data_IF_532023201044
#
_entry.id   IF_532023201044
#
_cell.length_a   1.000
_cell.length_b   1.000
_cell.length_c   1.000
_cell.angle_alpha   90.00
_cell.angle_beta   90.00
_cell.angle_gamma   90.00
#
_symmetry.space_group_name_H-M   'P 1'
#
loop_
_entity.id
_entity.type
_entity.pdbx_description
1 polymer ?
#
# COMPACT_ATOMS: atom_id res chain seq x y z
N UNK A 1 -2.78 -8.64 11.23
CA UNK A 1 -1.42 -8.69 11.01
C UNK A 1 -0.91 -6.98 11.28
N UNK A 2 0.21 -6.62 11.53
CA UNK A 2 1.01 -5.24 11.24
C UNK A 2 1.43 -4.76 10.18
N UNK A 3 1.91 -6.49 9.42
CA UNK A 3 2.37 -6.34 8.19
C UNK A 3 2.26 -7.64 7.71
N UNK A 4 2.32 -7.67 5.99
CA UNK A 4 1.58 -8.82 5.05
C UNK A 4 3.19 -10.20 5.54
N UNK A 5 4.26 -9.95 5.51
CA UNK A 5 5.11 -10.53 6.63
C UNK A 5 5.19 -11.39 7.49
N UNK A 6 4.07 -11.13 8.43
CA UNK A 6 3.80 -11.95 9.43
C UNK A 6 2.83 -13.14 9.13
N UNK A 7 2.15 -12.79 7.97
CA UNK A 7 1.37 -13.77 7.56
C UNK A 7 2.20 -15.29 7.53
N UNK A 8 1.18 -16.37 7.89
CA UNK A 8 2.29 -17.88 7.83
C UNK A 8 2.64 -18.51 5.87
N UNK A 9 1.46 -17.67 5.06
CA UNK A 9 2.33 -17.74 3.92
C UNK A 9 3.59 -17.23 3.31
N UNK A 10 4.36 -15.95 3.76
CA UNK A 10 5.09 -15.35 3.86
C UNK A 10 6.32 -15.68 4.85
N UNK A 11 6.28 -15.97 5.88
CA UNK A 11 7.22 -16.16 6.96
C UNK A 11 7.42 -17.56 7.33
N UNK A 12 6.52 -18.39 6.81
CA UNK A 12 6.60 -19.67 7.25
C UNK A 12 7.30 -20.36 5.59
N UNK A 13 6.53 -19.93 4.73
CA UNK A 13 7.25 -20.25 3.06
C UNK A 13 8.56 -19.40 3.21
N UNK A 14 9.06 -18.43 3.45
CA UNK A 14 10.22 -17.90 3.45
C UNK A 14 11.08 -18.92 3.89
N UNK A 15 11.32 -19.75 4.95
CA UNK A 15 12.36 -20.90 5.42
C UNK A 15 12.18 -22.73 4.82
N UNK A 16 10.94 -22.68 4.46
CA UNK A 16 10.83 -23.59 3.56
C UNK A 16 11.85 -24.16 2.34
N UNK A 17 12.18 -25.22 1.87
CA UNK A 17 12.97 -25.66 1.34
C UNK A 17 12.94 -25.53 -0.25
N UNK A 18 11.00 -25.46 -0.28
CA UNK A 18 10.62 -25.60 -1.77
C UNK A 18 10.52 -24.75 -1.94
N UNK A 19 10.64 -24.48 -3.65
CA UNK A 19 10.38 -22.91 -4.32
C UNK A 19 9.31 -22.41 -4.07
N UNK A 20 8.55 -21.31 -4.29
CA UNK A 20 7.47 -20.63 -3.88
C UNK A 20 6.66 -19.17 -4.08
N UNK A 21 5.75 -19.34 -4.81
CA UNK A 21 5.64 -17.88 -5.28
C UNK A 21 4.18 -17.84 -5.00
N UNK A 22 3.69 -16.53 -4.43
CA UNK A 22 2.24 -16.11 -3.86
C UNK A 22 2.26 -14.30 -4.17
N UNK A 23 1.30 -14.32 -4.22
CA UNK A 23 0.21 -12.75 -3.76
C UNK A 23 -0.92 -13.04 -3.65
N UNK A 24 -1.14 -11.83 -2.82
CA UNK A 24 -2.23 -11.45 -2.46
C UNK A 24 -2.39 -10.16 -1.74
N UNK A 25 -3.48 -10.01 -1.07
CA UNK A 25 -4.32 -8.73 -0.05
C UNK A 25 -4.05 -9.04 1.19
N UNK A 26 -3.56 -7.88 2.14
CA UNK A 26 -3.04 -8.01 3.52
C UNK A 26 -3.63 -7.32 3.98
N UNK A 27 -5.06 -7.01 4.99
CA UNK A 27 -5.42 -6.17 6.01
C UNK A 27 -4.26 -5.73 7.14
N UNK A 28 -3.87 -4.71 7.52
CA UNK A 28 -2.55 -4.48 8.20
C UNK A 28 -2.93 -3.51 9.18
N UNK A 29 -2.80 -3.62 10.44
CA UNK A 29 -3.18 -2.94 11.83
C UNK A 29 -1.96 -2.46 12.14
N UNK A 30 -1.46 -0.95 11.77
CA UNK A 30 -0.81 -0.49 12.84
C UNK A 30 -1.25 0.21 13.87
N UNK A 31 -1.29 -0.05 15.18
CA UNK A 31 -2.06 0.77 16.10
C UNK A 31 -1.41 2.40 16.72
N UNK A 32 -0.15 2.05 16.48
CA UNK A 32 1.00 3.35 16.45
C UNK A 32 0.88 4.28 15.15
N UNK A 33 0.08 3.72 14.44
CA UNK A 33 0.40 5.25 12.93
C UNK A 33 -1.27 5.59 13.37
N UNK A 34 -2.07 5.43 13.50
CA UNK A 34 -3.73 6.06 14.08
C UNK A 34 -3.07 7.81 14.40
N UNK A 35 -3.94 8.29 13.49
CA UNK A 35 -3.69 9.30 13.66
C UNK A 35 -5.46 10.75 13.48
N UNK A 36 -6.37 10.12 14.15
CA UNK A 36 -7.56 10.12 14.16
C UNK A 36 -8.42 10.86 12.74
N UNK A 37 -7.69 10.41 11.65
CA UNK A 37 -7.99 10.94 10.45
C UNK A 37 -7.51 12.01 9.96
N UNK A 38 -6.64 12.99 10.80
CA UNK A 38 -5.87 14.69 10.42
C UNK A 38 -4.56 13.98 9.93
N UNK A 39 -4.14 12.96 9.43
CA UNK A 39 -2.74 12.81 8.82
C UNK A 39 -3.38 11.91 7.55
N UNK A 40 -2.94 12.93 6.58
CA UNK A 40 -3.51 12.24 4.97
C UNK A 40 -2.82 10.93 4.14
N UNK A 41 -1.75 10.56 5.41
CA UNK A 41 -0.27 9.63 4.53
C UNK A 41 -0.76 8.62 5.79
N UNK A 42 -0.89 8.43 7.43
CA UNK A 42 -0.95 7.55 8.27
C UNK A 42 -2.07 7.37 8.79
N UNK A 43 -2.56 5.60 8.53
CA UNK A 43 -3.61 5.06 8.50
C UNK A 43 -3.26 4.34 9.89
N UNK A 44 -4.21 4.16 10.64
CA UNK A 44 -4.38 2.70 11.79
C UNK A 44 -4.55 1.37 11.21
N UNK A 45 -5.15 1.24 9.73
CA UNK A 45 -6.07 0.33 9.13
C UNK A 45 -5.42 0.52 7.64
N UNK A 46 -4.39 -0.43 7.16
CA UNK A 46 -4.19 0.03 5.56
C UNK A 46 -3.96 -1.80 4.80
N UNK A 47 -3.77 -1.23 3.56
CA UNK A 47 -4.13 -2.99 2.95
C UNK A 47 -2.47 -2.84 2.32
N UNK A 48 -2.20 -4.04 2.16
CA UNK A 48 -0.89 -4.19 1.77
C UNK A 48 -1.03 -5.44 0.47
N UNK A 49 -0.26 -5.08 -0.80
CA UNK A 49 -0.16 -6.50 -1.90
C UNK A 49 0.71 -7.13 -1.55
N UNK A 50 1.02 -8.15 -0.79
CA UNK A 50 2.18 -8.83 -1.01
C UNK A 50 2.27 -10.01 -1.66
N UNK A 51 3.45 -9.58 -2.25
CA UNK A 51 4.12 -10.98 -3.64
C UNK A 51 5.13 -11.11 -2.82
N UNK A 52 5.53 -12.93 -2.93
CA UNK A 52 6.87 -13.71 -1.91
C UNK A 52 7.18 -14.05 -3.21
N UNK A 53 8.81 -14.30 -4.36
CA UNK A 53 9.07 -15.00 -4.62
C UNK A 53 10.13 -15.67 -4.49
N UNK A 54 10.76 -17.08 -4.19
CA UNK A 54 10.97 -17.66 -3.92
C UNK A 54 11.91 -18.93 -5.13
N UNK A 55 13.38 -18.68 -5.57
CA UNK A 55 14.07 -18.15 -5.38
C UNK A 55 13.54 -16.78 -5.94
N UNK A 56 14.07 -15.42 -5.30
CA UNK A 56 13.92 -14.18 -6.04
C UNK A 56 14.59 -14.36 -7.71
N UNK A 57 13.80 -13.82 -8.26
CA UNK A 57 14.90 -13.85 -10.10
C UNK A 57 15.64 -12.90 -9.77
N UNK A 58 16.67 -12.87 -10.60
CA UNK A 58 17.28 -12.05 -11.17
C UNK A 58 16.99 -10.54 -11.78
N UNK A 59 15.69 -10.59 -12.32
CA UNK A 59 14.70 -9.62 -13.06
C UNK A 59 14.21 -9.05 -12.11
N UNK A 60 13.91 -9.27 -10.59
CA UNK A 60 12.37 -9.00 -10.14
C UNK A 60 12.72 -7.05 -10.07
N UNK A 61 13.59 -6.48 -9.95
CA UNK A 61 13.21 -4.68 -10.28
C UNK A 61 12.67 -4.32 -11.56
N UNK A 62 12.85 -5.57 -12.71
CA UNK A 62 12.55 -5.03 -13.97
C UNK A 62 10.67 -5.69 -13.72
N UNK A 63 10.19 -6.96 -13.06
CA UNK A 63 8.94 -7.10 -12.93
C UNK A 63 8.34 -6.11 -12.14
N UNK A 64 8.78 -5.51 -10.93
CA UNK A 64 8.09 -4.43 -10.62
C UNK A 64 7.43 -3.30 -11.00
N UNK A 65 8.69 -2.60 -11.79
CA UNK A 65 8.55 -1.72 -13.00
C UNK A 65 7.43 -2.14 -13.87
N UNK A 66 7.29 -3.08 -14.53
CA UNK A 66 6.56 -3.76 -15.55
C UNK A 66 4.99 -4.22 -14.42
N UNK A 67 4.59 -4.56 -13.21
CA UNK A 67 3.69 -4.51 -12.63
C UNK A 67 3.10 -2.72 -12.00
N UNK A 68 4.18 -1.86 -12.56
CA UNK A 68 3.45 -0.17 -12.06
C UNK A 68 3.37 0.38 -13.66
N UNK A 69 3.98 -0.29 -14.32
CA UNK A 69 3.20 0.11 -15.78
C UNK A 69 1.70 -0.48 -16.49
N UNK A 70 1.86 -1.81 -15.33
CA UNK A 70 0.56 -2.20 -16.05
C UNK A 70 -0.69 -2.08 -14.86
N UNK A 71 -0.84 -1.66 -14.19
CA UNK A 71 -1.24 -0.42 -13.21
C UNK A 71 -1.52 0.54 -13.79
N UNK A 72 -0.95 1.01 -14.86
CA UNK A 72 -0.92 2.85 -15.52
C UNK A 72 -0.36 4.09 -15.47
N UNK A 73 0.87 3.41 -14.82
CA UNK A 73 1.73 4.16 -13.61
C UNK A 73 2.82 4.44 -15.45
N UNK A 74 2.73 5.57 -15.64
CA UNK A 74 3.61 6.05 -16.55
C UNK A 74 5.39 6.15 -16.35
N UNK A 75 5.84 5.58 -16.35
CA UNK A 75 7.73 5.45 -16.32
C UNK A 75 8.36 6.78 -16.72
N UNK A 76 8.35 6.68 -17.65
CA UNK A 76 8.65 8.16 -18.44
C UNK A 76 8.40 10.12 -17.99
N UNK A 77 6.97 9.98 -17.25
CA UNK A 77 6.57 10.67 -16.82
C UNK A 77 6.81 10.98 -14.87
N UNK A 78 6.73 9.30 -14.54
CA UNK A 78 7.23 9.80 -13.06
C UNK A 78 8.73 8.98 -12.80
N UNK A 79 9.37 9.80 -11.58
CA UNK A 79 10.44 9.39 -11.29
C UNK A 79 10.07 8.38 -10.02
N UNK A 80 10.78 7.44 -10.51
CA UNK A 80 10.36 5.88 -9.71
C UNK A 80 12.24 5.75 -9.16
N UNK A 81 12.34 5.76 -7.96
CA UNK A 81 13.70 5.45 -6.97
C UNK A 81 13.87 4.21 -6.39
N UNK A 82 14.94 3.81 -6.20
CA UNK A 82 15.00 2.31 -5.43
C UNK A 82 15.84 2.81 -4.31
N UNK A 83 15.61 3.43 -2.56
CA UNK A 83 16.62 3.92 -2.19
C UNK A 83 16.73 2.67 -1.20
N UNK A 84 18.32 2.50 -0.93
CA UNK A 84 18.62 1.55 -0.17
C UNK A 84 18.26 1.38 1.06
N UNK A 85 17.41 0.65 1.49
CA UNK A 85 17.11 0.45 2.86
C UNK A 85 17.02 -1.04 3.54
N UNK A 86 17.71 -1.41 4.79
CA UNK A 86 18.01 -2.79 5.30
C UNK A 86 16.89 -2.92 5.90
N UNK A 87 15.92 -4.34 5.69
CA UNK A 87 15.13 -4.34 6.33
C UNK A 87 15.13 -5.39 7.60
N UNK A 88 14.72 -5.09 9.10
CA UNK A 88 14.90 -5.73 10.19
C UNK A 88 13.46 -5.67 10.69
N UNK A 89 13.23 -7.03 11.21
CA UNK A 89 11.86 -7.13 12.08
C UNK A 89 12.37 -8.66 12.89
N UNK A 90 12.81 -7.53 14.43
CA UNK A 90 13.16 -8.15 15.60
C UNK A 90 12.37 -8.88 16.62
N UNK A 91 10.72 -8.82 15.98
CA UNK A 91 9.43 -9.61 16.36
C UNK A 91 9.65 -10.73 16.04
N UNK A 92 10.03 -11.16 14.71
CA UNK A 92 10.00 -12.13 14.33
C UNK A 92 11.38 -12.87 14.16
N UNK A 93 12.02 -12.43 14.28
CA UNK A 93 13.99 -12.38 14.14
C UNK A 93 14.03 -12.34 12.53
N UNK A 94 13.69 -11.62 11.99
CA UNK A 94 13.63 -11.36 10.42
C UNK A 94 14.63 -9.94 9.90
N UNK A 95 15.03 -10.42 9.00
CA UNK A 95 16.07 -9.76 8.51
C UNK A 95 16.85 -9.79 7.45
N UNK A 96 16.73 -8.87 5.97
CA UNK A 96 17.00 -8.77 5.00
C UNK A 96 17.70 -7.62 4.25
N UNK A 97 18.08 -7.26 3.26
CA UNK A 97 18.48 -6.15 2.35
C UNK A 97 17.52 -5.62 1.52
N UNK A 98 16.84 -4.75 0.97
CA UNK A 98 16.28 -3.86 0.56
C UNK A 98 16.57 -2.82 0.19
N UNK A 99 14.91 -2.65 -0.38
CA UNK A 99 14.51 -0.95 -1.13
C UNK A 99 13.49 -0.83 -0.28
N UNK A 100 13.37 0.65 -0.20
CA UNK A 100 12.04 1.46 -0.15
C UNK A 100 11.83 2.07 -1.72
N UNK A 101 10.69 2.00 -2.19
CA UNK A 101 10.59 2.32 -3.31
C UNK A 101 9.58 3.51 -3.94
N UNK A 102 10.43 4.77 -4.21
CA UNK A 102 9.93 6.06 -3.85
C UNK A 102 8.68 6.12 -5.42
N UNK A 103 7.92 6.89 -5.59
CA UNK A 103 7.30 7.06 -6.59
C UNK A 103 6.99 8.65 -6.37
N UNK A 104 8.01 9.36 -7.16
CA UNK A 104 6.98 11.36 -7.16
C UNK A 104 7.40 11.48 -5.88
N UNK A 105 8.39 11.04 -5.16
CA UNK A 105 8.54 11.79 -3.62
C UNK A 105 7.75 10.96 -2.38
N UNK A 106 6.87 10.29 -2.76
CA UNK A 106 6.09 8.89 -2.08
C UNK A 106 6.77 7.82 -2.07
N UNK A 107 7.04 7.24 -0.88
CA UNK A 107 7.13 5.69 -0.87
C UNK A 107 5.61 4.71 -1.22
N UNK A 108 5.76 4.09 -2.14
CA UNK A 108 4.99 3.31 -2.15
C UNK A 108 5.07 1.66 -2.32
N UNK A 109 6.31 1.68 -1.76
CA UNK A 109 6.51 0.25 -1.85
C UNK A 109 7.43 -0.19 -1.18
N UNK A 110 7.84 -1.09 -0.35
CA UNK A 110 9.03 -1.89 -0.10
C UNK A 110 10.04 -3.35 -0.65
N UNK A 111 10.94 -3.21 -0.71
CA UNK A 111 11.57 -4.13 -1.44
C UNK A 111 12.62 -5.02 -0.36
N UNK A 112 12.16 -6.16 -0.13
CA UNK A 112 13.33 -7.30 0.86
C UNK A 112 13.78 -8.48 0.06
N UNK A 113 14.93 -9.04 -0.04
CA UNK A 113 15.73 -9.72 0.21
C UNK A 113 16.03 -10.51 1.49
N UNK A 114 14.91 -11.51 1.68
CA UNK A 114 15.01 -11.87 3.34
C UNK A 114 16.08 -12.92 3.23
N UNK A 115 16.85 -12.42 4.02
CA UNK A 115 18.40 -13.63 4.71
C UNK A 115 17.87 -14.19 5.21
N UNK A 116 16.80 -13.97 7.06
CA UNK A 116 16.30 -14.82 7.87
C UNK A 116 15.07 -14.95 8.09
N UNK A 117 14.49 -15.50 8.41
CA UNK A 117 13.38 -14.96 9.60
C UNK A 117 12.69 -15.96 10.62
N UNK A 118 12.72 -16.02 11.69
CA UNK A 118 12.37 -16.77 12.67
C UNK A 118 14.29 -16.84 13.51
N UNK A 119 15.09 -16.22 13.15
CA UNK A 119 16.47 -16.52 13.73
C UNK A 119 17.54 -17.77 12.63
N UNK A 120 16.25 -18.01 11.48
CA UNK A 120 16.52 -19.40 10.09
C UNK A 120 17.08 -18.83 9.66
N UNK A 121 18.37 -19.16 8.55
CA UNK A 121 18.65 -18.08 7.39
C UNK A 121 17.60 -19.50 6.36
N UNK A 122 17.42 -18.51 4.90
CA UNK A 122 16.45 -19.25 4.04
C UNK A 122 17.82 -19.36 3.37
N UNK A 123 17.17 -20.91 2.94
CA UNK A 123 18.25 -21.99 2.09
C UNK A 123 18.25 -20.85 0.41
N UNK A 124 17.02 -21.10 0.12
CA UNK A 124 16.72 -20.03 -1.10
C UNK A 124 16.30 -18.53 -0.90
N UNK A 125 16.74 -17.46 -1.38
CA UNK A 125 16.58 -16.08 -0.73
C UNK A 125 15.42 -15.82 -1.56
N UNK A 126 14.43 -15.71 -0.75
CA UNK A 126 13.55 -15.09 -1.07
C UNK A 126 13.19 -13.58 -1.40
N UNK A 127 12.70 -13.08 -2.61
CA UNK A 127 11.97 -11.77 -3.08
C UNK A 127 10.52 -11.36 -2.53
N UNK A 128 10.79 -10.17 -1.74
CA UNK A 128 9.65 -10.03 -0.69
C UNK A 128 9.07 -8.53 -1.73
N UNK A 129 7.92 -8.04 -2.27
CA UNK A 129 7.36 -7.07 -2.62
C UNK A 129 5.86 -6.43 -2.02
N UNK A 130 6.38 -5.64 -1.13
CA UNK A 130 5.03 -4.75 -0.31
C UNK A 130 4.40 -3.89 -0.90
N UNK A 131 3.26 -3.82 -1.55
CA UNK A 131 2.98 -2.73 -1.90
C UNK A 131 1.75 -1.49 -0.69
N UNK A 132 1.87 -0.73 -0.83
CA UNK A 132 0.79 0.30 -0.01
C UNK A 132 -0.45 0.74 -1.06
N UNK A 133 -0.93 -0.04 -0.88
CA UNK A 133 -2.91 0.03 -1.36
C UNK A 133 -3.42 1.83 -1.67
N UNK A 134 -3.05 2.13 -0.24
CA UNK A 134 -3.72 3.51 -0.34
C UNK A 134 -3.68 4.65 -0.62
N UNK A 135 -1.95 4.58 -1.75
CA UNK A 135 -1.35 6.14 -2.15
C UNK A 135 -2.65 6.20 -3.67
N UNK A 136 -3.58 5.84 -3.88
CA UNK A 136 -4.54 6.86 -4.66
C UNK A 136 -4.88 7.22 -3.98
N UNK A 137 -4.74 8.56 -4.81
CA UNK A 137 -5.97 9.98 -4.20
C UNK A 137 -7.11 9.31 -5.41
N UNK A 138 -7.96 8.72 -4.34
CA UNK A 138 -9.35 8.78 -4.93
C UNK A 138 -9.96 10.34 -4.98
N UNK A 139 -9.68 11.12 -6.09
CA UNK A 139 -10.15 12.32 -6.28
C UNK A 139 -11.91 11.77 -6.43
N UNK A 140 -12.59 12.12 -5.58
CA UNK A 140 -14.26 11.98 -5.76
C UNK A 140 -14.53 13.25 -6.26
N UNK A 141 -14.62 13.47 -7.18
CA UNK A 141 -15.47 15.00 -8.28
C UNK A 141 -16.82 14.84 -7.69
N UNK A 142 -16.92 15.79 -7.12
CA UNK A 142 -18.63 16.25 -7.00
C UNK A 142 -19.35 17.41 -8.11
N UNK A 143 -19.89 16.25 -8.84
CA UNK A 143 -20.33 16.90 -9.92
C UNK A 143 -21.72 17.79 -9.37
N UNK A 144 -22.37 19.27 -9.67
CA UNK A 144 -23.00 20.17 -9.25
C UNK A 144 -23.55 20.78 -10.04
N UNK A 145 -25.02 20.22 -10.39
CA UNK A 145 -25.38 20.55 -11.22
C UNK A 145 -26.69 22.22 -11.23
N UNK A 146 -25.87 23.30 -10.82
CA UNK A 146 -26.46 24.55 -10.39
C UNK A 146 -25.99 25.42 -9.71
N UNK A 147 -26.73 26.67 -8.55
CA UNK A 147 -26.26 27.16 -7.84
C UNK A 147 -25.48 26.52 -6.55
N UNK A 148 -25.30 25.41 -6.46
CA UNK A 148 -24.26 24.75 -5.13
C UNK A 148 -23.39 25.33 -5.08
N UNK A 149 -22.50 25.30 -6.48
CA UNK A 149 -21.28 25.91 -6.93
C UNK A 149 -20.98 27.29 -6.14
N UNK A 150 -22.03 27.82 -6.36
CA UNK A 150 -21.78 29.29 -5.73
C UNK A 150 -21.90 28.93 -4.27
N UNK A 151 -22.46 28.56 -3.43
CA UNK A 151 -22.64 28.09 -1.97
C UNK A 151 -21.34 27.30 -1.62
N UNK A 152 -20.78 26.49 -2.15
CA UNK A 152 -19.68 25.92 -1.75
C UNK A 152 -18.37 26.38 -2.14
N UNK A 153 -18.16 27.65 -2.62
CA UNK A 153 -17.39 28.93 -2.95
C UNK A 153 -17.40 29.45 -2.09
N UNK A 154 -18.22 30.00 -1.63
CA UNK A 154 -18.69 30.51 -0.33
C UNK A 154 -18.52 29.75 1.23
N UNK A 155 -18.36 28.85 1.09
CA UNK A 155 -18.22 27.93 2.86
C UNK A 155 -19.19 27.46 3.35
N UNK A 156 -19.97 27.41 2.32
CA UNK A 156 -21.72 27.68 2.97
C UNK A 156 -22.55 26.24 3.29
N UNK A 157 -21.97 24.96 2.72
CA UNK A 157 -21.99 23.71 2.92
C UNK A 157 -22.24 23.24 4.03
N UNK A 158 -22.94 22.65 4.62
CA UNK A 158 -23.24 21.60 5.88
C UNK A 158 -23.26 20.23 5.83
N UNK A 159 -22.59 19.49 6.28
CA UNK A 159 -21.92 18.31 6.58
C UNK A 159 -23.09 17.70 8.03
N UNK A 160 -23.50 18.51 8.96
CA UNK A 160 -23.67 17.88 10.04
C UNK A 160 -24.59 16.57 10.05
N UNK A 161 -26.13 16.27 9.35
CA UNK A 161 -26.69 15.23 8.88
C UNK A 161 -26.95 15.03 7.82
N UNK A 162 -25.73 14.98 7.52
CA UNK A 162 -24.98 13.95 5.85
C UNK A 162 -24.53 12.49 6.47
N UNK A 163 -24.74 12.06 5.30
CA UNK A 163 -24.79 10.09 5.56
C UNK A 163 -24.02 10.34 4.16
N UNK A 164 -23.07 8.93 4.04
CA UNK A 164 -22.82 8.57 2.44
C UNK A 164 -23.07 7.38 2.82
N UNK A 165 -23.90 7.22 1.69
CA UNK A 165 -24.18 5.55 1.00
C UNK A 165 -23.85 5.48 -0.72
N UNK A 166 -23.67 3.48 -0.85
CA UNK A 166 -22.72 3.63 -1.94
C UNK A 166 -23.79 2.99 -2.69
N UNK A 167 -23.63 3.48 -4.29
CA UNK A 167 -24.95 3.27 -5.22
C UNK A 167 -23.93 2.77 -6.67
N UNK A 168 -23.55 1.62 -6.27
CA UNK A 168 -22.83 0.60 -7.47
C UNK A 168 -21.78 1.06 -7.49
N UNK A 169 -20.72 1.83 -8.03
CA UNK A 169 -19.26 1.99 -8.63
C UNK A 169 -19.00 3.66 -7.71
N UNK A 170 -20.24 4.52 -7.10
CA UNK A 170 -20.15 5.99 -6.84
C UNK A 170 -20.79 5.85 -5.29
N UNK A 171 -19.87 6.33 -4.18
CA UNK A 171 -20.48 7.00 -2.97
C UNK A 171 -21.11 8.43 -3.41
N UNK A 172 -22.17 8.43 -2.65
CA UNK A 172 -23.51 9.26 -2.58
C UNK A 172 -23.51 9.86 -1.25
N UNK A 173 -23.40 11.46 -0.88
CA UNK A 173 -23.46 12.15 0.35
C UNK A 173 -25.22 12.41 0.61
N UNK A 174 -25.92 12.22 1.17
CA UNK A 174 -27.26 12.12 1.15
C UNK A 174 -27.17 13.42 2.39
N UNK A 175 -28.41 13.82 2.38
CA UNK A 175 -28.74 15.58 3.65
C UNK A 175 -27.96 16.33 3.55
N UNK A 176 -26.62 16.45 1.95
CA UNK A 176 -25.82 17.85 2.66
C UNK A 176 -26.99 18.69 2.40
N UNK A 177 -26.33 19.96 3.23
CA UNK A 177 -26.93 21.00 3.22
C UNK A 177 -26.57 21.94 2.17
N UNK A 178 -27.01 22.68 1.08
CA UNK A 178 -25.79 23.29 0.59
C UNK A 178 -27.32 25.13 0.29
N UNK A 179 -27.07 25.75 0.69
CA UNK A 179 -28.16 27.20 0.93
C UNK A 179 -27.97 27.88 -0.57
#
# INVERSE_FOLDING_TARGET
MGAATLHPATALRAIDKNPYKIAYVQPSIRPSDGRYAKNPNRLYQHHQYQVLLKPSPDNIQKLYLESLSYIGVDLSLNDVRFVNDDWENHSIGAAGAGWEIWLNGVEISQFTYMQQVGGIQCDFIPGELAYGLEHDEIEAGIVLLGTEVKSLRLKKASIEESHIGIQGNEAVVFNLHIP
#
